data_IF_468161260086
#
_entry.id   IF_468161260086
#
_cell.length_a   1.000
_cell.length_b   1.000
_cell.length_c   1.000
_cell.angle_alpha   90.00
_cell.angle_beta   90.00
_cell.angle_gamma   90.00
#
_symmetry.space_group_name_H-M   'P 1'
#
loop_
_entity.id
_entity.type
_entity.pdbx_description
1 polymer ?
#
# COMPACT_ATOMS: atom_id res chain seq x y z
N UNK A 1 -10.15 47.77 27.77
CA UNK A 1 -9.94 46.10 27.58
C UNK A 1 -9.72 46.13 29.37
N UNK A 2 -10.58 45.23 29.77
CA UNK A 2 -10.65 45.14 31.21
C UNK A 2 -9.35 43.70 31.00
N UNK A 3 -7.95 43.93 31.88
CA UNK A 3 -7.07 43.00 32.12
C UNK A 3 -7.80 41.87 32.77
N UNK A 4 -7.51 40.85 32.75
CA UNK A 4 -7.90 39.84 33.30
C UNK A 4 -7.20 39.41 34.65
N UNK A 5 -7.28 39.33 35.57
CA UNK A 5 -6.68 39.61 37.16
C UNK A 5 -5.70 38.11 36.93
N UNK A 6 -6.63 36.83 36.41
CA UNK A 6 -6.10 35.63 35.99
C UNK A 6 -4.49 35.57 35.67
N UNK A 7 -4.69 36.51 34.35
CA UNK A 7 -3.83 36.28 33.37
C UNK A 7 -2.14 37.23 34.35
N UNK A 8 -2.43 38.16 34.87
CA UNK A 8 -1.57 38.47 35.82
C UNK A 8 -0.98 38.28 36.96
N UNK A 9 -2.03 37.53 37.96
CA UNK A 9 -1.33 36.36 38.63
C UNK A 9 -0.70 35.59 38.39
N UNK A 10 -0.76 35.15 37.23
CA UNK A 10 -0.13 33.83 36.49
C UNK A 10 1.16 34.35 35.79
N UNK A 11 1.42 35.64 35.42
CA UNK A 11 2.15 36.57 35.31
C UNK A 11 3.73 36.52 36.78
N UNK A 12 2.76 37.10 37.46
CA UNK A 12 3.33 37.12 38.61
C UNK A 12 4.16 36.06 39.32
N UNK A 13 3.02 34.98 39.39
CA UNK A 13 3.50 33.42 39.77
C UNK A 13 4.83 32.79 38.88
N UNK A 14 4.83 33.38 37.42
CA UNK A 14 5.60 32.83 36.36
C UNK A 14 7.49 33.93 36.71
N UNK A 15 6.75 34.49 37.25
CA UNK A 15 8.24 35.82 37.50
C UNK A 15 8.97 35.37 38.51
N UNK A 16 8.50 34.28 39.87
CA UNK A 16 9.54 34.03 40.57
C UNK A 16 10.70 33.13 39.96
N UNK A 17 12.00 33.98 40.57
CA UNK A 17 13.05 33.12 40.34
C UNK A 17 13.33 31.57 40.66
N UNK A 18 12.83 30.81 41.70
CA UNK A 18 12.90 29.67 42.16
C UNK A 18 12.19 28.82 40.78
N UNK A 19 10.94 29.14 40.50
CA UNK A 19 10.05 28.68 40.06
C UNK A 19 10.71 29.11 38.42
N UNK A 20 11.47 30.18 38.06
CA UNK A 20 11.51 30.15 36.28
C UNK A 20 12.77 29.25 36.38
N UNK A 21 13.75 29.14 37.29
CA UNK A 21 14.87 27.81 37.42
C UNK A 21 14.48 26.76 37.29
N UNK A 22 13.51 26.37 37.81
CA UNK A 22 12.87 24.97 37.56
C UNK A 22 11.60 24.70 36.74
N UNK A 23 11.10 25.95 35.80
CA UNK A 23 10.22 25.37 34.69
C UNK A 23 11.70 25.30 33.46
N UNK A 24 12.78 26.43 33.33
CA UNK A 24 13.92 26.35 32.32
C UNK A 24 14.88 25.00 32.65
N UNK A 25 14.88 24.22 33.78
CA UNK A 25 15.69 23.18 33.83
C UNK A 25 14.49 21.83 33.16
N UNK A 26 13.15 21.85 33.56
CA UNK A 26 12.36 21.16 32.64
C UNK A 26 12.01 21.55 31.43
N UNK A 27 11.72 22.61 31.08
CA UNK A 27 11.76 23.49 29.36
C UNK A 27 13.17 22.28 29.02
N UNK A 28 14.16 22.62 28.90
CA UNK A 28 15.36 22.25 28.66
C UNK A 28 15.34 20.43 28.66
N UNK A 29 14.70 19.82 29.57
CA UNK A 29 14.78 18.23 29.54
C UNK A 29 14.00 18.16 28.56
N UNK A 30 12.80 18.50 28.55
CA UNK A 30 11.92 18.17 27.30
C UNK A 30 12.62 18.43 25.71
N UNK A 31 13.15 19.65 26.15
CA UNK A 31 13.77 20.12 24.96
C UNK A 31 14.77 18.98 24.05
N UNK A 32 15.30 18.40 25.29
CA UNK A 32 16.26 17.69 24.79
C UNK A 32 15.70 16.13 24.64
N UNK A 33 14.70 15.60 25.06
CA UNK A 33 13.92 14.49 24.36
C UNK A 33 13.31 14.66 23.63
N UNK A 34 12.88 15.97 23.00
CA UNK A 34 11.73 16.19 22.05
C UNK A 34 13.34 15.81 20.49
N UNK A 35 14.01 16.57 21.10
CA UNK A 35 15.61 16.41 19.92
C UNK A 35 15.77 14.75 19.57
N UNK A 36 16.05 14.09 21.11
CA UNK A 36 16.06 12.57 20.57
C UNK A 36 14.68 11.81 19.42
N UNK A 37 13.70 12.17 19.48
CA UNK A 37 12.66 11.53 19.41
C UNK A 37 12.87 11.83 17.71
N UNK A 38 13.17 13.05 17.20
CA UNK A 38 13.53 14.13 16.00
C UNK A 38 14.25 13.40 15.17
N UNK A 39 15.16 13.07 15.91
CA UNK A 39 16.86 13.00 15.40
C UNK A 39 16.61 11.37 14.81
N UNK A 40 16.21 10.41 16.11
CA UNK A 40 15.67 9.06 15.84
C UNK A 40 14.70 8.61 15.09
N UNK A 41 13.63 9.57 14.62
CA UNK A 41 12.64 9.62 13.37
C UNK A 41 13.31 9.64 12.03
N UNK A 42 14.80 10.79 12.17
CA UNK A 42 15.27 10.90 11.03
C UNK A 42 16.43 9.85 10.56
N UNK A 43 16.50 9.06 11.25
CA UNK A 43 17.87 7.84 11.11
C UNK A 43 16.33 6.63 10.98
N UNK A 44 16.00 6.75 11.27
CA UNK A 44 15.05 5.59 10.83
C UNK A 44 14.60 6.11 9.37
N UNK A 45 14.26 7.54 9.08
CA UNK A 45 14.05 7.71 7.83
C UNK A 45 15.05 7.61 6.77
N UNK A 46 16.58 7.33 7.33
CA UNK A 46 17.50 7.80 6.29
C UNK A 46 17.68 6.73 5.99
N UNK A 47 17.50 4.95 6.55
CA UNK A 47 17.42 3.99 6.92
C UNK A 47 16.46 3.96 5.39
N UNK A 48 15.40 3.81 5.40
CA UNK A 48 14.52 4.10 3.91
C UNK A 48 14.36 5.04 2.84
N UNK A 49 14.88 6.17 2.90
CA UNK A 49 15.33 7.08 2.28
C UNK A 49 16.28 8.12 2.53
N UNK A 50 17.14 8.23 1.92
CA UNK A 50 18.89 9.18 2.66
C UNK A 50 18.13 10.48 2.09
N UNK A 51 17.76 10.40 0.73
CA UNK A 51 17.65 11.77 0.10
C UNK A 51 16.33 12.73 0.70
N UNK A 52 15.83 12.08 1.28
CA UNK A 52 14.59 12.59 1.94
C UNK A 52 14.83 12.99 3.15
N UNK A 53 15.47 12.15 4.39
CA UNK A 53 15.90 12.15 5.57
C UNK A 53 17.21 13.63 5.68
N UNK A 54 17.61 13.74 4.82
CA UNK A 54 18.92 14.34 4.33
C UNK A 54 18.07 16.38 4.08
N UNK A 55 17.20 15.79 3.67
CA UNK A 55 16.29 17.36 3.11
C UNK A 55 15.71 17.93 3.99
N UNK A 56 15.70 17.20 5.74
CA UNK A 56 14.94 17.19 7.01
C UNK A 56 15.88 17.81 7.89
N UNK A 57 14.97 18.99 8.23
CA UNK A 57 15.71 19.53 9.81
C UNK A 57 14.96 19.43 10.92
N UNK A 58 15.18 18.70 12.34
CA UNK A 58 13.92 18.93 13.28
C UNK A 58 14.30 20.23 13.70
N UNK A 59 12.99 21.13 13.64
CA UNK A 59 13.01 22.72 14.41
C UNK A 59 12.26 22.34 15.60
N UNK A 60 13.28 22.92 16.63
CA UNK A 60 13.00 22.66 18.02
C UNK A 60 12.82 24.20 18.73
N UNK A 61 11.62 24.85 19.39
CA UNK A 61 12.12 26.31 19.58
C UNK A 61 13.08 26.64 20.86
N UNK A 62 13.54 27.50 21.14
CA UNK A 62 14.33 27.56 21.53
C UNK A 62 13.31 27.88 23.16
N UNK A 63 14.29 27.34 24.13
CA UNK A 63 13.37 27.65 25.53
C UNK A 63 12.94 28.86 26.15
N UNK A 64 13.52 29.74 25.94
CA UNK A 64 13.96 31.43 26.03
C UNK A 64 12.12 32.09 25.26
N UNK A 65 11.92 31.18 23.96
CA UNK A 65 10.53 31.60 23.16
C UNK A 65 9.31 31.17 23.71
N UNK A 66 9.55 29.76 24.26
CA UNK A 66 8.69 28.94 25.09
C UNK A 66 7.47 29.40 26.12
N UNK A 67 6.44 29.54 25.65
CA UNK A 67 4.72 29.66 26.60
C UNK A 67 5.03 28.19 27.12
N UNK A 68 4.46 27.49 28.48
CA UNK A 68 4.53 26.23 28.86
C UNK A 68 3.75 25.44 27.65
N UNK A 69 2.56 26.08 27.00
CA UNK A 69 2.09 25.25 26.01
C UNK A 69 2.54 25.25 24.88
N UNK A 70 3.01 25.99 24.78
CA UNK A 70 4.08 25.59 23.41
C UNK A 70 5.01 25.22 23.00
N UNK A 71 5.43 24.79 24.29
CA UNK A 71 6.21 23.02 24.46
C UNK A 71 5.87 21.95 23.57
N UNK A 72 4.85 22.30 24.00
CA UNK A 72 3.99 20.72 23.00
C UNK A 72 3.80 20.74 21.95
N UNK A 73 3.88 22.06 21.33
CA UNK A 73 3.11 22.64 20.26
C UNK A 73 4.19 22.82 18.85
N UNK A 74 5.07 23.39 19.94
CA UNK A 74 6.12 23.69 18.86
C UNK A 74 7.25 22.47 18.06
N UNK A 75 7.36 21.75 18.26
CA UNK A 75 8.27 20.72 17.33
C UNK A 75 7.76 20.53 16.23
N UNK A 76 8.66 20.85 15.39
CA UNK A 76 8.54 20.89 13.78
C UNK A 76 9.96 20.55 13.07
N UNK A 77 9.12 19.31 12.15
CA UNK A 77 10.10 19.03 11.21
C UNK A 77 10.22 19.99 10.08
N UNK A 78 11.56 20.84 9.33
CA UNK A 78 11.38 21.17 8.33
C UNK A 78 12.20 20.86 7.46
N UNK A 79 12.48 21.39 6.02
CA UNK A 79 13.58 20.96 5.13
C UNK A 79 14.56 21.92 4.78
N UNK A 80 15.45 21.82 3.84
CA UNK A 80 16.34 22.96 3.76
C UNK A 80 15.97 24.11 3.44
N UNK A 81 14.86 24.44 3.11
CA UNK A 81 14.65 25.51 2.71
C UNK A 81 13.63 26.15 4.39
N UNK A 82 13.59 26.32 5.28
CA UNK A 82 12.82 26.18 6.40
C UNK A 82 11.53 25.87 6.06
N UNK A 83 11.25 24.83 5.24
CA UNK A 83 9.76 24.60 4.87
C UNK A 83 9.44 23.15 5.37
N UNK A 84 8.41 23.63 6.60
CA UNK A 84 8.04 22.94 7.50
C UNK A 84 7.01 21.70 6.93
N UNK A 85 6.96 20.32 7.58
CA UNK A 85 7.15 19.43 7.06
C UNK A 85 4.77 19.06 6.45
N UNK A 86 4.17 19.99 7.60
CA UNK A 86 3.06 20.59 6.68
C UNK A 86 2.36 20.65 5.19
N UNK A 87 3.49 21.50 4.71
CA UNK A 87 4.03 22.28 3.54
C UNK A 87 4.59 21.32 2.52
N UNK A 88 5.22 20.36 2.88
CA UNK A 88 5.52 18.88 1.64
C UNK A 88 4.47 18.18 1.37
N UNK A 89 4.79 17.64 0.50
CA UNK A 89 3.78 16.53 -0.16
C UNK A 89 3.28 15.54 0.78
N UNK A 90 1.95 14.88 0.51
CA UNK A 90 1.53 13.78 1.48
C UNK A 90 2.22 12.53 1.91
N UNK A 91 2.78 12.48 0.60
CA UNK A 91 4.17 10.79 0.39
C UNK A 91 4.95 11.17 1.69
N UNK A 92 5.71 12.28 1.57
CA UNK A 92 6.60 12.61 2.76
C UNK A 92 6.38 12.82 4.08
N UNK A 93 5.51 13.02 4.14
CA UNK A 93 4.65 13.59 5.43
C UNK A 93 4.28 12.07 6.07
N UNK A 94 3.54 10.89 5.46
CA UNK A 94 3.31 9.29 6.08
C UNK A 94 4.70 8.65 6.19
N UNK A 95 5.82 9.02 4.94
CA UNK A 95 7.52 8.05 5.21
C UNK A 95 7.92 8.88 6.61
N UNK A 96 7.77 10.34 7.41
CA UNK A 96 7.86 10.50 8.24
C UNK A 96 7.18 10.06 9.70
N UNK A 97 5.74 10.13 9.28
CA UNK A 97 5.11 9.50 10.09
C UNK A 97 5.42 7.96 10.67
N UNK A 98 5.21 7.26 9.64
CA UNK A 98 5.58 5.28 9.46
C UNK A 98 6.83 5.55 10.90
N UNK A 99 8.56 6.38 10.34
CA UNK A 99 9.39 5.96 10.88
C UNK A 99 9.16 6.66 12.46
N UNK A 100 8.70 7.56 12.69
CA UNK A 100 8.74 7.95 14.15
C UNK A 100 7.90 6.55 14.81
N UNK A 101 6.67 6.18 14.14
CA UNK A 101 6.36 4.74 14.80
C UNK A 101 7.30 3.88 14.87
N UNK A 102 8.54 3.70 14.14
CA UNK A 102 9.01 2.43 14.33
C UNK A 102 9.95 3.11 15.38
N UNK A 103 10.46 4.27 15.54
CA UNK A 103 11.68 4.85 16.56
C UNK A 103 10.90 4.35 17.59
N UNK A 104 9.79 4.53 18.19
CA UNK A 104 8.59 4.90 19.07
C UNK A 104 8.35 3.09 19.72
N UNK A 105 8.15 2.19 18.50
CA UNK A 105 8.44 0.77 18.92
C UNK A 105 9.95 0.19 19.46
N UNK A 106 10.59 0.66 18.82
CA UNK A 106 11.92 0.28 19.14
C UNK A 106 12.16 0.94 21.02
N UNK A 107 12.27 1.75 21.11
CA UNK A 107 12.60 2.65 22.03
C UNK A 107 11.66 2.02 23.34
N UNK A 108 10.11 2.02 23.08
CA UNK A 108 9.44 0.81 24.50
C UNK A 108 10.00 -0.26 24.25
N UNK A 109 10.22 -1.05 23.21
CA UNK A 109 11.05 -2.01 23.66
C UNK A 109 12.58 -2.39 24.29
N UNK A 110 13.39 -1.49 23.94
CA UNK A 110 14.70 -0.81 24.99
C UNK A 110 14.17 -0.99 26.23
N UNK A 111 12.89 0.01 26.09
CA UNK A 111 12.45 0.63 27.99
C UNK A 111 12.02 -0.92 28.83
N UNK A 112 12.04 -2.28 28.11
CA UNK A 112 11.67 -3.41 28.89
C UNK A 112 9.54 -3.30 28.67
N UNK A 113 9.39 -2.86 27.98
CA UNK A 113 7.96 -2.60 27.77
C UNK A 113 7.32 -3.49 26.70
N UNK A 114 7.15 -4.33 27.33
CA UNK A 114 6.48 -5.93 26.84
C UNK A 114 5.17 -5.80 26.11
N UNK A 115 4.43 -4.28 26.08
CA UNK A 115 2.97 -4.73 25.57
C UNK A 115 2.98 -4.65 23.97
N UNK A 116 2.20 -5.49 23.80
CA UNK A 116 1.84 -5.22 22.31
C UNK A 116 1.25 -4.17 21.54
N UNK A 117 1.61 -3.27 20.24
CA UNK A 117 1.28 -2.43 19.46
C UNK A 117 0.49 -3.08 18.47
N UNK A 118 -0.47 -2.43 18.41
CA UNK A 118 -1.18 -3.05 16.65
C UNK A 118 -1.25 -1.22 16.04
N UNK A 119 -0.95 -1.60 14.80
CA UNK A 119 -0.86 -0.20 14.05
C UNK A 119 -1.90 -0.08 13.13
N UNK A 120 -3.22 0.37 12.98
CA UNK A 120 -4.04 0.37 12.21
C UNK A 120 -3.90 1.93 10.85
N UNK A 121 -3.84 1.33 10.02
CA UNK A 121 -3.33 2.26 9.12
C UNK A 121 -4.45 2.12 7.54
N UNK A 122 -4.90 3.17 7.53
CA UNK A 122 -5.99 3.50 6.43
C UNK A 122 -4.80 4.05 4.88
N UNK A 123 -5.25 3.39 4.10
CA UNK A 123 -4.91 3.13 2.28
C UNK A 123 -3.54 4.14 2.41
N UNK A 124 -2.33 3.54 3.04
CA UNK A 124 -1.06 4.53 3.18
C UNK A 124 -0.57 4.74 2.28
N UNK A 125 -0.82 4.22 0.98
CA UNK A 125 -0.09 4.41 -0.56
C UNK A 125 -0.81 5.48 -0.97
N UNK A 126 -1.96 6.66 -0.36
CA UNK A 126 -2.33 7.29 -1.36
C UNK A 126 -1.72 8.66 -1.55
N UNK A 127 -1.74 9.00 -2.87
CA UNK A 127 -0.80 10.24 -3.28
C UNK A 127 0.46 9.88 -3.36
N UNK A 128 1.26 8.48 -3.22
CA UNK A 128 2.25 8.27 -2.92
C UNK A 128 2.74 7.51 -5.10
N UNK A 129 3.74 7.65 -5.28
CA UNK A 129 4.75 7.56 -6.28
C UNK A 129 5.05 5.87 -6.05
N UNK A 130 5.08 5.16 -7.37
CA UNK A 130 5.19 3.42 -7.16
C UNK A 130 5.90 3.05 -6.39
N UNK A 131 7.53 4.48 -6.45
CA UNK A 131 8.69 3.58 -5.56
C UNK A 131 8.62 3.94 -3.97
N UNK A 132 7.83 4.57 -3.99
CA UNK A 132 7.35 5.09 -1.99
C UNK A 132 6.47 3.83 -2.13
N UNK A 133 5.57 3.17 -2.80
CA UNK A 133 5.19 2.65 -2.32
C UNK A 133 5.34 1.12 -1.42
N UNK A 134 6.62 0.96 -2.67
CA UNK A 134 7.55 -0.24 -2.49
C UNK A 134 8.20 0.01 -1.11
N UNK A 135 8.87 1.07 -0.60
CA UNK A 135 9.66 1.81 0.32
C UNK A 135 8.71 1.24 1.43
N UNK A 136 7.49 1.54 1.38
CA UNK A 136 6.68 2.01 2.01
C UNK A 136 6.07 0.78 2.84
N UNK A 137 5.49 -0.67 2.07
CA UNK A 137 5.67 -1.47 1.98
C UNK A 137 6.51 -2.07 2.99
N UNK A 138 7.42 -2.65 2.57
CA UNK A 138 9.26 -3.03 3.30
C UNK A 138 9.26 -2.83 4.55
N UNK A 139 8.80 -0.98 4.84
CA UNK A 139 8.84 -0.89 5.99
C UNK A 139 8.02 -1.20 7.20
N UNK A 140 6.90 -1.22 6.37
CA UNK A 140 5.58 -1.92 7.20
C UNK A 140 5.69 -3.60 7.69
N UNK A 141 6.30 -3.94 6.53
CA UNK A 141 6.69 -5.82 6.71
C UNK A 141 7.48 -5.79 7.33
N UNK A 142 8.67 -4.60 7.48
CA UNK A 142 10.02 -5.03 8.92
C UNK A 142 9.23 -4.34 10.31
N UNK A 143 8.32 -3.56 10.09
CA UNK A 143 7.94 -3.13 11.95
C UNK A 143 6.77 -4.27 11.89
N UNK A 144 6.01 -4.89 11.16
CA UNK A 144 5.00 -6.12 11.37
C UNK A 144 6.27 -7.75 11.97
N UNK A 145 7.15 -7.56 11.78
CA UNK A 145 8.52 -8.78 12.18
C UNK A 145 8.86 -8.70 13.49
N UNK A 146 8.92 -7.16 13.93
CA UNK A 146 8.78 -7.01 15.58
C UNK A 146 8.11 -7.71 16.81
N UNK A 147 8.78 -8.10 17.48
CA UNK A 147 8.24 -8.80 18.48
C UNK A 147 6.89 -7.83 19.15
N UNK A 148 5.99 -8.23 19.23
CA UNK A 148 4.52 -8.19 19.75
C UNK A 148 3.82 -6.59 18.96
N UNK A 149 4.32 -6.70 17.42
CA UNK A 149 3.74 -5.95 17.05
C UNK A 149 3.29 -6.45 15.91
N UNK A 150 1.90 -6.10 15.50
CA UNK A 150 0.68 -6.14 14.74
C UNK A 150 0.50 -5.09 13.47
N UNK A 151 0.86 -5.15 12.35
CA UNK A 151 -0.02 -4.46 11.18
C UNK A 151 -0.91 -4.64 10.22
N UNK A 152 -2.04 -4.07 10.63
CA UNK A 152 -3.37 -3.87 9.86
C UNK A 152 -3.62 -2.62 8.97
N UNK A 153 -3.94 -2.83 7.71
CA UNK A 153 -3.48 -1.77 6.78
C UNK A 153 -4.81 -1.98 5.82
N UNK A 154 -5.73 -1.02 5.05
CA UNK A 154 -6.61 -1.26 4.19
C UNK A 154 -6.00 -0.34 2.64
N UNK A 155 -6.37 -0.93 1.32
CA UNK A 155 -5.70 -0.95 0.57
C UNK A 155 -6.65 -0.54 -0.53
N UNK A 156 -6.53 -0.14 -1.43
CA UNK A 156 -7.09 -0.15 -2.72
C UNK A 156 -5.93 -0.19 -4.03
N UNK A 157 -4.97 -0.52 -3.73
CA UNK A 157 -3.69 -0.87 -4.33
C UNK A 157 -3.68 -2.34 -5.04
N UNK A 158 -3.72 -2.13 -6.05
CA UNK A 158 -3.33 -3.93 -6.75
C UNK A 158 -1.78 -4.36 -6.78
N UNK A 159 -1.30 -2.85 -6.72
CA UNK A 159 0.12 -2.91 -6.23
C UNK A 159 0.89 -3.42 -5.05
N UNK A 160 0.27 -2.97 -4.01
CA UNK A 160 0.29 -3.21 -2.63
C UNK A 160 0.35 -4.91 -2.40
N UNK A 161 -1.20 -5.07 -3.01
CA UNK A 161 -1.79 -6.54 -2.80
C UNK A 161 -0.29 -7.92 -3.81
N UNK A 162 -0.06 -7.22 -5.10
CA UNK A 162 1.03 -7.80 -4.92
C UNK A 162 2.37 -8.33 -4.64
N UNK A 163 2.85 -7.39 -3.59
CA UNK A 163 3.96 -7.24 -2.57
C UNK A 163 3.59 -8.43 -1.50
N UNK A 164 2.10 -8.90 -1.16
CA UNK A 164 1.75 -9.20 0.36
C UNK A 164 1.51 -10.90 -0.05
N UNK A 165 1.62 -11.62 0.87
CA UNK A 165 1.11 -13.04 0.90
C UNK A 165 -0.22 -13.33 0.86
N UNK A 166 -0.46 -13.78 0.56
CA UNK A 166 -2.24 -14.58 0.19
C UNK A 166 -2.48 -14.61 2.29
N UNK A 167 -1.71 -15.15 2.55
CA UNK A 167 -1.79 -15.50 4.46
C UNK A 167 -2.34 -14.16 4.81
N UNK A 168 -1.93 -12.78 4.58
CA UNK A 168 -1.84 -11.61 4.85
C UNK A 168 -3.23 -10.84 4.54
N UNK A 169 -3.63 -11.57 3.29
CA UNK A 169 -4.63 -10.74 2.88
C UNK A 169 -6.69 -11.20 3.26
N UNK A 170 -6.98 -9.75 2.92
CA UNK A 170 -8.40 -10.06 3.99
C UNK A 170 -9.54 -9.33 3.28
N UNK A 171 -10.04 -9.94 2.50
CA UNK A 171 -10.97 -8.85 1.55
C UNK A 171 -12.55 -8.60 2.25
N UNK A 172 -12.69 -7.57 1.95
CA UNK A 172 -13.78 -6.78 2.52
C UNK A 172 -15.16 -7.06 1.95
N UNK A 173 -16.03 -8.06 1.81
CA UNK A 173 -17.40 -8.06 0.62
C UNK A 173 -18.60 -7.21 1.40
N UNK A 174 -19.40 -5.92 0.76
CA UNK A 174 -20.54 -5.76 1.11
C UNK A 174 -21.47 -6.74 0.70
N UNK A 175 -22.53 -6.89 1.00
CA UNK A 175 -24.03 -7.13 0.77
C UNK A 175 -24.37 -5.97 0.16
N UNK A 176 -25.05 -6.24 -1.12
CA UNK A 176 -25.40 -4.84 -1.65
C UNK A 176 -26.97 -4.80 -1.45
N UNK A 177 -27.56 -5.87 -0.34
CA UNK A 177 -29.20 -5.25 0.13
C UNK A 177 -29.18 -4.97 1.42
N UNK A 178 -27.69 -5.38 2.60
CA UNK A 178 -28.08 -4.91 3.27
C UNK A 178 -26.46 -4.56 4.22
N UNK A 179 -26.37 -3.32 5.21
CA UNK A 179 -25.27 -2.54 5.20
C UNK A 179 -24.19 -3.54 5.59
N UNK A 180 -24.38 -4.57 5.84
CA UNK A 180 -23.58 -5.69 6.51
C UNK A 180 -22.33 -5.96 5.69
N UNK A 181 -20.83 -5.40 6.23
CA UNK A 181 -19.75 -6.40 5.61
C UNK A 181 -19.43 -7.24 5.90
N UNK A 182 -18.59 -8.12 5.37
CA UNK A 182 -18.11 -9.34 5.99
C UNK A 182 -16.89 -9.38 5.69
N UNK A 183 -15.39 -9.79 6.43
CA UNK A 183 -14.45 -10.16 6.16
C UNK A 183 -14.48 -11.61 5.83
N UNK A 184 -13.57 -11.77 4.86
CA UNK A 184 -13.14 -13.05 4.09
C UNK A 184 -11.71 -13.39 4.12
N UNK A 185 -11.47 -14.35 4.19
CA UNK A 185 -9.97 -15.06 4.01
C UNK A 185 -9.64 -15.24 2.06
N UNK A 186 -9.12 -14.22 1.78
CA UNK A 186 -8.54 -14.58 0.57
C UNK A 186 -7.80 -16.01 0.29
N UNK A 187 -8.75 -17.02 -0.78
CA UNK A 187 -8.85 -17.94 -0.79
C UNK A 187 -8.79 -18.19 -2.50
N UNK A 188 -7.66 -18.54 -3.08
CA UNK A 188 -7.73 -18.78 -4.34
C UNK A 188 -8.59 -19.75 -4.89
N UNK A 189 -9.60 -19.42 -5.95
CA UNK A 189 -10.78 -20.00 -6.44
C UNK A 189 -11.10 -20.84 -7.60
N UNK A 190 -10.06 -20.22 -8.43
CA UNK A 190 -9.76 -20.78 -9.96
C UNK A 190 -8.91 -21.44 -10.28
N UNK A 191 -7.46 -21.27 -9.40
CA UNK A 191 -6.22 -21.98 -9.75
C UNK A 191 -5.68 -22.90 -8.72
N UNK A 192 -4.78 -24.11 -8.88
CA UNK A 192 -4.62 -24.63 -7.96
C UNK A 192 -3.62 -24.29 -7.32
N UNK A 193 -2.64 -22.91 -7.49
CA UNK A 193 -2.03 -22.14 -6.62
C UNK A 193 -2.50 -20.90 -7.06
N UNK A 194 -2.32 -20.28 -5.76
CA UNK A 194 -2.90 -18.51 -5.32
C UNK A 194 -1.99 -17.49 -6.42
N UNK A 195 -2.71 -16.96 -6.79
CA UNK A 195 -2.51 -16.27 -7.90
C UNK A 195 -3.10 -14.74 -7.51
N UNK A 196 -1.95 -13.61 -7.52
CA UNK A 196 -2.27 -12.79 -7.23
C UNK A 196 -2.88 -11.91 -8.60
N UNK A 197 -3.16 -12.34 -9.82
CA UNK A 197 -3.74 -11.76 -10.97
C UNK A 197 -4.90 -11.78 -10.42
N UNK A 198 -5.34 -12.93 -9.92
CA UNK A 198 -6.77 -12.84 -9.52
C UNK A 198 -7.44 -12.90 -8.79
N UNK A 199 -6.69 -12.46 -7.78
CA UNK A 199 -6.90 -11.46 -6.47
C UNK A 199 -7.00 -10.62 -7.01
N UNK A 200 -6.50 -9.46 -7.91
CA UNK A 200 -6.71 -8.80 -8.31
C UNK A 200 -8.23 -8.08 -8.83
N UNK A 201 -8.31 -9.41 -10.14
CA UNK A 201 -9.12 -9.00 -10.49
C UNK A 201 -10.32 -9.42 -9.41
N UNK A 202 -10.79 -9.96 -8.57
CA UNK A 202 -11.55 -10.85 -7.90
C UNK A 202 -12.02 -9.28 -6.52
N UNK A 203 -10.90 -8.48 -6.01
CA UNK A 203 -11.33 -7.52 -5.02
C UNK A 203 -11.13 -6.44 -6.25
N UNK A 204 -10.46 -6.00 -7.18
CA UNK A 204 -10.14 -5.03 -7.76
C UNK A 204 -11.05 -4.64 -9.18
N UNK A 205 -12.14 -5.76 -9.74
CA UNK A 205 -12.43 -5.74 -10.76
C UNK A 205 -11.22 -5.10 -11.91
N UNK A 206 -10.06 -5.63 -11.62
CA UNK A 206 -8.84 -5.60 -12.40
C UNK A 206 -8.64 -6.22 -13.69
N UNK A 207 -8.81 -5.83 -14.94
CA UNK A 207 -8.48 -6.69 -15.88
C UNK A 207 -7.33 -6.90 -16.33
N UNK A 208 -6.65 -7.43 -16.55
CA UNK A 208 -5.35 -7.38 -17.18
C UNK A 208 -4.95 -8.65 -18.51
N UNK A 209 -4.09 -8.57 -19.04
CA UNK A 209 -3.56 -9.20 -20.10
C UNK A 209 -3.07 -10.28 -19.57
N UNK A 210 -2.47 -10.32 -17.93
CA UNK A 210 -1.72 -10.94 -17.53
C UNK A 210 -2.59 -12.36 -16.63
N UNK A 211 -3.79 -11.71 -16.27
CA UNK A 211 -4.62 -12.75 -15.61
C UNK A 211 -5.57 -13.65 -16.71
N UNK A 212 -5.19 -13.07 -17.33
CA UNK A 212 -6.29 -13.79 -19.06
C UNK A 212 -5.05 -14.84 -19.53
N UNK A 213 -3.93 -14.66 -19.94
CA UNK A 213 -2.73 -15.56 -20.24
C UNK A 213 -2.63 -16.42 -19.14
N UNK A 214 -2.30 -16.41 -17.95
CA UNK A 214 -2.67 -16.97 -16.74
C UNK A 214 -3.45 -18.21 -16.60
N UNK A 215 -4.73 -17.94 -16.78
CA UNK A 215 -6.15 -18.40 -17.20
C UNK A 215 -5.66 -19.43 -18.01
N UNK A 216 -5.57 -18.54 -19.31
CA UNK A 216 -5.20 -19.25 -20.52
C UNK A 216 -4.60 -21.02 -20.48
N UNK A 217 -3.06 -20.54 -20.58
CA UNK A 217 -1.92 -21.33 -19.52
C UNK A 217 -2.36 -22.39 -18.85
N UNK A 218 -3.02 -22.26 -18.02
CA UNK A 218 -3.64 -23.04 -16.94
C UNK A 218 -4.29 -24.24 -17.58
N UNK A 219 -5.33 -23.51 -18.64
CA UNK A 219 -6.23 -24.46 -19.83
C UNK A 219 -5.67 -25.56 -20.32
N UNK A 220 -4.44 -24.69 -21.41
CA UNK A 220 -3.39 -25.75 -21.69
C UNK A 220 -2.80 -26.47 -21.05
N UNK A 221 -2.06 -26.20 -20.27
CA UNK A 221 -1.41 -27.08 -19.27
C UNK A 221 -2.56 -28.19 -18.55
N UNK A 222 -3.27 -28.23 -18.20
CA UNK A 222 -4.41 -29.06 -18.16
C UNK A 222 -4.67 -30.07 -19.34
N UNK A 223 -4.58 -29.62 -20.29
CA UNK A 223 -4.83 -30.28 -21.74
C UNK A 223 -6.35 -30.20 -21.99
N UNK A 224 -7.13 -29.02 -21.50
CA UNK A 224 -8.66 -28.61 -21.71
C UNK A 224 -9.05 -28.23 -22.61
N UNK A 225 -8.01 -27.76 -23.14
CA UNK A 225 -7.91 -26.50 -24.69
C UNK A 225 -8.58 -26.72 -25.84
N UNK A 226 -8.70 -27.93 -26.64
CA UNK A 226 -9.93 -28.27 -27.01
C UNK A 226 -10.80 -28.65 -26.55
N UNK A 227 -11.67 -29.10 -25.46
CA UNK A 227 -12.80 -29.13 -24.79
C UNK A 227 -13.07 -27.53 -25.02
N UNK A 228 -12.12 -26.64 -23.83
CA UNK A 228 -12.57 -25.37 -24.18
C UNK A 228 -13.22 -24.64 -25.17
N UNK A 229 -12.37 -25.18 -26.74
CA UNK A 229 -12.89 -24.44 -27.39
C UNK A 229 -14.26 -25.04 -28.37
N UNK A 230 -14.44 -26.31 -27.73
CA UNK A 230 -15.46 -26.54 -28.89
C UNK A 230 -16.60 -25.81 -28.62
N UNK A 231 -17.26 -25.53 -29.70
CA UNK A 231 -18.65 -25.10 -30.20
C UNK A 231 -18.65 -23.69 -29.75
N UNK A 232 -17.63 -22.97 -29.35
CA UNK A 232 -17.46 -21.71 -29.39
C UNK A 232 -17.11 -20.61 -31.05
N UNK A 233 -17.60 -19.38 -31.36
CA UNK A 233 -17.49 -18.73 -32.18
C UNK A 233 -16.28 -18.47 -32.14
N UNK A 234 -15.83 -18.24 -34.08
CA UNK A 234 -14.57 -18.02 -34.37
C UNK A 234 -14.07 -17.13 -34.71
N UNK A 235 -13.20 -16.54 -35.16
CA UNK A 235 -13.26 -15.06 -36.06
C UNK A 235 -11.51 -15.16 -36.45
N UNK A 236 -11.72 -14.59 -37.89
CA UNK A 236 -10.32 -14.46 -38.58
C UNK A 236 -9.26 -13.79 -37.89
N UNK A 237 -8.37 -14.36 -38.22
CA UNK A 237 -7.28 -14.13 -37.60
C UNK A 237 -5.74 -14.16 -38.68
N UNK A 238 -5.53 -13.03 -38.81
CA UNK A 238 -3.99 -13.24 -39.70
C UNK A 238 -3.23 -13.06 -39.31
N UNK A 239 -2.70 -14.16 -39.50
CA UNK A 239 -0.88 -14.54 -38.88
C UNK A 239 0.17 -14.07 -39.66
N UNK A 240 1.11 -13.41 -39.68
CA UNK A 240 2.37 -12.95 -40.20
C UNK A 240 3.09 -14.18 -39.78
N UNK A 241 3.67 -14.25 -40.85
CA UNK A 241 4.56 -15.27 -40.88
C UNK A 241 6.08 -14.97 -40.81
N UNK A 242 7.27 -15.88 -40.76
CA UNK A 242 8.85 -15.25 -40.89
C UNK A 242 9.05 -14.68 -42.42
N UNK A 243 8.24 -15.30 -43.40
CA UNK A 243 8.71 -15.02 -44.52
C UNK A 243 7.59 -13.95 -45.48
N UNK A 244 7.28 -13.07 -44.48
CA UNK A 244 6.52 -11.95 -44.68
C UNK A 244 5.37 -12.00 -45.32
N UNK A 245 4.65 -13.94 -45.62
CA UNK A 245 3.62 -14.04 -46.16
C UNK A 245 2.37 -14.03 -44.55
N UNK A 246 1.18 -13.97 -45.31
CA UNK A 246 0.20 -13.96 -44.47
C UNK A 246 -0.76 -15.50 -44.60
N UNK A 247 -1.08 -16.07 -42.92
CA UNK A 247 -1.90 -17.01 -43.09
C UNK A 247 -3.66 -16.66 -42.56
N UNK A 248 -4.48 -16.75 -42.80
CA UNK A 248 -5.60 -16.79 -42.41
C UNK A 248 -5.84 -17.84 -41.50
N UNK A 249 -6.17 -17.75 -40.14
CA UNK A 249 -6.70 -18.65 -39.25
C UNK A 249 -8.02 -18.38 -38.64
N UNK A 250 -9.18 -19.11 -38.36
CA UNK A 250 -10.21 -19.27 -37.44
C UNK A 250 -9.68 -19.43 -35.69
N UNK A 251 -10.05 -18.34 -35.23
CA UNK A 251 -9.44 -18.26 -33.42
C UNK A 251 -11.14 -18.12 -32.68
N UNK A 252 -11.23 -18.73 -31.96
CA UNK A 252 -11.85 -18.38 -30.80
C UNK A 252 -11.16 -16.75 -30.01
N UNK A 253 -12.41 -16.51 -29.54
CA UNK A 253 -12.11 -14.83 -28.89
C UNK A 253 -10.84 -15.11 -27.80
N UNK A 254 -10.94 -16.41 -27.17
CA UNK A 254 -9.46 -16.48 -26.03
C UNK A 254 -8.46 -16.33 -26.74
N UNK A 255 -8.07 -17.63 -27.74
CA UNK A 255 -7.07 -17.65 -28.43
C UNK A 255 -6.87 -16.42 -29.72
N UNK A 256 -7.71 -15.77 -29.73
CA UNK A 256 -6.83 -14.54 -30.54
C UNK A 256 -6.64 -13.48 -30.12
N UNK A 257 -7.29 -13.06 -28.44
CA UNK A 257 -6.81 -12.22 -27.48
C UNK A 257 -5.36 -12.74 -27.16
N UNK A 258 -4.62 -14.22 -26.75
CA UNK A 258 -3.57 -14.50 -26.66
C UNK A 258 -2.67 -14.20 -27.60
N UNK A 259 -2.90 -14.46 -28.97
CA UNK A 259 -2.12 -14.28 -30.27
C UNK A 259 -1.76 -13.12 -30.38
N UNK A 260 -2.64 -12.01 -29.59
CA UNK A 260 -2.44 -10.28 -30.11
C UNK A 260 -1.39 -10.41 -28.91
N UNK A 261 -1.91 -10.44 -27.47
CA UNK A 261 -0.89 -9.99 -26.80
C UNK A 261 0.74 -10.94 -26.60
N UNK A 262 1.10 -11.98 -27.57
CA UNK A 262 2.18 -12.80 -27.78
C UNK A 262 3.42 -12.16 -29.13
N UNK A 263 1.97 -11.88 -29.93
CA UNK A 263 2.41 -11.30 -31.08
C UNK A 263 2.39 -9.61 -31.28
N UNK A 264 2.39 -8.54 -30.66
CA UNK A 264 2.19 -6.77 -30.34
C UNK A 264 2.89 -6.77 -31.98
N UNK A 265 3.41 -7.48 -32.81
CA UNK A 265 4.33 -6.60 -33.70
C UNK A 265 3.37 -7.01 -35.36
N UNK A 266 2.34 -7.70 -35.07
CA UNK A 266 0.94 -7.95 -35.71
C UNK A 266 0.08 -7.44 -35.96
N UNK A 267 0.25 -6.10 -36.67
CA UNK A 267 -0.78 -4.82 -36.80
C UNK A 267 -2.06 -5.45 -37.61
N UNK A 268 -2.04 -6.54 -38.41
CA UNK A 268 -3.65 -6.86 -39.33
C UNK A 268 -4.23 -7.01 -38.68
N UNK A 269 -4.27 -8.03 -37.60
CA UNK A 269 -5.77 -8.20 -36.62
C UNK A 269 -6.23 -6.56 -35.86
N UNK A 270 -7.40 -6.49 -36.29
CA UNK A 270 -8.25 -5.56 -35.38
C UNK A 270 -8.04 -5.92 -33.69
N UNK A 271 -7.35 -4.79 -33.16
CA UNK A 271 -7.10 -4.98 -31.81
C UNK A 271 -8.50 -5.25 -30.68
N UNK A 272 -7.95 -6.29 -29.95
CA UNK A 272 -9.41 -6.75 -28.62
C UNK A 272 -9.51 -5.71 -27.95
N UNK A 273 -10.93 -5.46 -27.56
CA UNK A 273 -11.41 -4.22 -26.62
C UNK A 273 -11.08 -4.91 -25.05
N UNK A 274 -11.01 -3.74 -23.60
CA UNK A 274 -11.33 -4.19 -22.70
C UNK A 274 -12.37 -5.01 -22.14
N UNK A 275 -13.27 -5.18 -22.91
CA UNK A 275 -14.58 -5.91 -22.92
C UNK A 275 -14.51 -7.29 -23.42
N UNK A 276 -13.80 -7.41 -24.69
CA UNK A 276 -13.46 -8.86 -25.10
C UNK A 276 -12.36 -9.76 -23.92
N UNK A 277 -11.52 -8.86 -23.45
CA UNK A 277 -10.46 -9.69 -22.83
C UNK A 277 -11.34 -9.81 -21.24
N UNK A 278 -12.17 -9.23 -20.69
CA UNK A 278 -13.21 -9.55 -19.50
C UNK A 278 -14.37 -10.88 -20.07
N UNK A 279 -14.82 -10.65 -21.17
CA UNK A 279 -15.54 -11.59 -21.64
C UNK A 279 -15.04 -12.97 -21.31
N UNK A 280 -13.82 -13.01 -21.95
CA UNK A 280 -12.52 -13.99 -21.93
C UNK A 280 -12.29 -14.52 -20.92
N UNK A 281 -11.92 -14.05 -20.15
CA UNK A 281 -11.84 -14.30 -18.67
C UNK A 281 -13.13 -14.76 -18.29
N UNK A 282 -14.22 -14.80 -18.06
CA UNK A 282 -14.93 -15.04 -17.51
C UNK A 282 -15.60 -16.22 -17.99
N UNK A 283 -15.14 -16.47 -19.53
CA UNK A 283 -15.59 -18.38 -19.87
C UNK A 283 -14.35 -18.63 -19.37
N UNK A 284 -13.32 -18.57 -19.28
CA UNK A 284 -12.85 -19.20 -18.51
C UNK A 284 -12.30 -19.75 -17.43
N UNK A 285 -12.66 -18.74 -16.92
CA UNK A 285 -13.30 -19.16 -15.06
C UNK A 285 -14.41 -19.98 -14.78
N UNK A 286 -15.34 -19.62 -15.70
CA UNK A 286 -16.74 -20.63 -15.85
C UNK A 286 -16.18 -21.97 -16.16
N UNK A 287 -15.86 -22.64 -17.21
CA UNK A 287 -15.18 -23.30 -17.68
C UNK A 287 -14.66 -24.29 -16.68
N UNK A 288 -13.63 -23.34 -15.92
CA UNK A 288 -12.24 -24.23 -14.86
C UNK A 288 -13.30 -24.22 -13.84
N UNK A 289 -14.13 -24.05 -13.84
CA UNK A 289 -15.35 -24.10 -12.49
C UNK A 289 -16.30 -25.42 -12.29
N UNK A 290 -17.06 -25.79 -14.00
CA UNK A 290 -17.51 -26.46 -14.07
C UNK A 290 -16.96 -27.81 -14.13
N UNK A 291 -15.58 -27.60 -14.91
CA UNK A 291 -14.25 -29.02 -14.46
C UNK A 291 -14.13 -29.21 -13.24
N UNK A 292 -13.73 -28.68 -12.29
CA UNK A 292 -13.54 -28.79 -11.42
C UNK A 292 -14.33 -29.21 -9.92
N UNK A 293 -15.89 -28.95 -10.38
CA UNK A 293 -16.89 -29.82 -9.69
C UNK A 293 -17.08 -30.66 -10.18
N UNK A 294 -17.16 -31.29 -11.53
CA UNK A 294 -17.06 -32.35 -12.01
C UNK A 294 -16.01 -33.44 -11.43
N UNK A 295 -15.11 -32.55 -11.20
CA UNK A 295 -14.14 -33.72 -10.59
C UNK A 295 -14.00 -33.90 -9.17
N UNK A 296 -14.94 -33.03 -8.36
CA UNK A 296 -14.87 -33.37 -6.77
C UNK A 296 -14.10 -32.38 -6.17
N UNK A 297 -13.02 -31.50 -6.84
CA UNK A 297 -12.09 -30.78 -6.48
C UNK A 297 -12.65 -29.75 -5.67
N UNK A 298 -13.82 -29.24 -5.56
CA UNK A 298 -14.14 -28.30 -4.51
C UNK A 298 -14.67 -28.37 -3.33
#
# INVERSE_FOLDING_TARGET
EVQDPLKEAVKQILSDDELQETLTSVANEVQEKLKEVANRTLEKLREMDSSIADSLNPVIPSTQSLKWQDVFKGVSISGDEDIPINKRGSGVKRLVLLNFFRGEVERRFNEGNNTGVIYAIEEPETSQHTDNQRKLIEALKELASGQNVQVILTTHSSFIVKQLEFSNLRLIVGDNTEDNKMIKAVLPGQLQYPSLNEVNYVAFDEITEEYHDELYSYIEFQGWKNTYFAGKPTRLYHRQMPNGSTRDEQKVLTEYIRHQIHHPENHLNTKYTIEEVRQSIEDMRAFIQEIDAEQGIV
#
